data_IF_424566527204
#
_entry.id   IF_424566527204
#
_cell.length_a   1.000
_cell.length_b   1.000
_cell.length_c   1.000
_cell.angle_alpha   90.00
_cell.angle_beta   90.00
_cell.angle_gamma   90.00
#
_symmetry.space_group_name_H-M   'P 1'
#
loop_
_entity.id
_entity.type
_entity.pdbx_description
1 polymer ?
#
# COMPACT_ATOMS: atom_id res chain seq x y z
N UNK A 1 -15.79 -11.99 -12.75
CA UNK A 1 -15.61 -10.63 -12.82
C UNK A 1 -14.67 -9.75 -12.09
N UNK A 2 -13.40 -10.16 -12.73
CA UNK A 2 -12.03 -9.62 -11.47
C UNK A 2 -11.88 -8.14 -11.76
N UNK A 3 -12.33 -7.25 -11.12
CA UNK A 3 -12.45 -6.02 -11.40
C UNK A 3 -12.71 -5.26 -10.16
N UNK A 4 -13.25 -6.02 -9.10
CA UNK A 4 -13.04 -6.01 -7.74
C UNK A 4 -11.51 -5.96 -7.56
N UNK A 5 -10.66 -4.71 -7.59
CA UNK A 5 -9.21 -5.13 -6.74
C UNK A 5 -9.06 -5.10 -5.59
N UNK A 6 -8.60 -6.48 -5.63
CA UNK A 6 -8.19 -6.52 -4.45
C UNK A 6 -7.22 -5.54 -3.43
N UNK A 7 -7.97 -5.06 -2.66
CA UNK A 7 -7.12 -3.38 -2.26
C UNK A 7 -5.25 -4.36 -1.11
N UNK A 8 -5.87 -5.07 -0.42
CA UNK A 8 -4.83 -5.87 0.00
C UNK A 8 -3.19 -6.07 -1.06
N UNK A 9 -3.64 -6.89 -2.03
CA UNK A 9 -2.73 -7.09 -3.01
C UNK A 9 -1.85 -5.68 -3.70
N UNK A 10 -2.82 -5.12 -3.75
CA UNK A 10 -2.50 -3.34 -4.41
C UNK A 10 -2.02 -3.07 -3.17
N UNK A 11 -2.03 -2.36 -2.14
CA UNK A 11 -1.28 -1.77 -1.02
C UNK A 11 0.41 -3.17 -0.85
N UNK A 12 -0.44 -4.22 -0.54
CA UNK A 12 1.38 -5.09 -0.65
C UNK A 12 2.31 -4.70 -1.68
N UNK A 13 1.34 -4.93 -2.95
CA UNK A 13 2.42 -4.30 -4.12
C UNK A 13 3.00 -3.06 -4.26
N UNK A 14 2.51 -2.09 -3.58
CA UNK A 14 2.87 -1.07 -3.55
C UNK A 14 3.33 -0.03 -2.66
N UNK A 15 3.74 -1.40 -1.47
CA UNK A 15 5.17 -1.31 -0.47
C UNK A 15 5.78 -1.70 -0.94
N UNK A 16 5.75 -2.84 -1.45
CA UNK A 16 7.22 -3.83 -2.04
C UNK A 16 7.68 -3.08 -2.94
N UNK A 17 7.20 -2.00 -4.13
CA UNK A 17 8.23 -1.39 -4.60
C UNK A 17 8.36 -0.16 -4.00
N UNK A 18 8.03 0.52 -3.05
CA UNK A 18 8.22 1.69 -1.82
C UNK A 18 10.04 0.88 -1.73
N UNK A 19 9.70 -0.14 -0.69
CA UNK A 19 10.72 -0.95 -0.10
C UNK A 19 11.86 -1.27 -1.28
N UNK A 20 11.45 -1.48 -2.28
CA UNK A 20 12.44 -2.05 -3.99
C UNK A 20 13.10 -0.41 -3.75
N UNK A 21 12.62 0.32 -4.10
CA UNK A 21 13.07 1.88 -4.22
C UNK A 21 14.33 2.39 -3.08
N UNK A 22 13.53 2.25 -1.84
CA UNK A 22 14.42 2.83 -0.50
C UNK A 22 15.87 1.80 -0.23
N UNK A 23 15.59 0.29 -0.68
CA UNK A 23 16.99 -0.10 -0.31
C UNK A 23 17.91 0.23 -1.78
N UNK A 24 17.58 1.00 -2.67
CA UNK A 24 18.56 1.18 -3.80
C UNK A 24 18.25 -0.40 -5.10
N UNK A 25 17.93 -0.78 -4.82
CA UNK A 25 17.52 -1.80 -5.78
C UNK A 25 15.96 -1.81 -6.81
N UNK A 26 15.44 -0.68 -6.95
CA UNK A 26 14.49 0.05 -7.99
C UNK A 26 15.29 0.96 -9.36
N UNK A 27 14.71 1.07 -10.09
CA UNK A 27 15.31 1.93 -11.43
C UNK A 27 15.29 3.58 -11.11
N UNK A 28 15.71 4.68 -11.56
CA UNK A 28 16.14 5.88 -11.25
C UNK A 28 14.77 6.18 -11.46
N UNK A 29 13.67 6.05 -12.47
CA UNK A 29 12.46 6.52 -13.04
C UNK A 29 11.25 6.40 -11.73
N UNK A 30 11.15 5.00 -11.36
CA UNK A 30 10.58 4.72 -10.18
C UNK A 30 10.83 5.51 -9.03
N UNK A 31 11.96 5.50 -8.44
CA UNK A 31 12.56 6.11 -7.46
C UNK A 31 11.99 7.53 -7.69
N UNK A 32 11.99 7.98 -8.95
CA UNK A 32 11.74 9.74 -9.06
C UNK A 32 10.46 9.69 -8.80
N UNK A 33 9.50 9.07 -9.06
CA UNK A 33 7.93 8.78 -9.52
C UNK A 33 7.37 8.68 -7.93
N UNK A 34 7.89 8.11 -7.13
CA UNK A 34 7.61 7.53 -5.99
C UNK A 34 8.10 8.19 -4.44
N UNK A 35 9.01 9.31 -5.06
CA UNK A 35 10.16 10.36 -3.93
C UNK A 35 8.70 10.98 -3.01
N UNK A 36 7.71 11.70 -3.76
CA UNK A 36 6.73 12.12 -2.58
C UNK A 36 5.60 11.12 -1.56
N UNK A 37 6.07 9.61 -1.98
CA UNK A 37 5.25 8.77 -1.44
C UNK A 37 6.28 7.51 -0.04
N UNK A 38 7.72 8.04 -0.71
CA UNK A 38 8.35 7.88 1.25
C UNK A 38 8.24 8.74 2.28
N UNK A 39 7.40 9.67 1.88
CA UNK A 39 7.24 10.70 3.06
C UNK A 39 5.62 10.46 3.86
N UNK A 40 5.06 9.18 2.97
CA UNK A 40 4.10 8.90 3.51
C UNK A 40 4.31 7.25 3.81
N UNK A 41 5.30 6.38 3.90
CA UNK A 41 5.64 5.11 3.80
C UNK A 41 5.15 4.55 4.60
N UNK A 42 5.68 5.01 6.21
CA UNK A 42 5.24 4.62 7.61
C UNK A 42 3.34 4.65 7.69
N UNK A 43 2.60 5.58 6.74
CA UNK A 43 1.36 5.32 6.73
C UNK A 43 1.09 4.31 6.09
N UNK A 44 1.20 3.96 4.78
CA UNK A 44 1.13 2.90 3.92
C UNK A 44 1.43 1.46 4.32
N UNK A 45 2.74 1.57 4.77
CA UNK A 45 3.18 0.31 5.60
C UNK A 45 1.44 -0.41 6.68
N UNK A 46 1.10 0.83 7.78
CA UNK A 46 0.35 0.67 8.63
C UNK A 46 -1.08 0.31 8.18
N UNK A 47 -1.29 0.86 6.70
CA UNK A 47 -2.56 0.04 6.08
C UNK A 47 -2.56 -0.83 5.79
N UNK A 48 -1.19 -1.41 4.76
CA UNK A 48 -0.38 -2.53 4.92
C UNK A 48 -0.82 -3.52 5.69
N UNK A 49 -0.48 -3.34 7.00
CA UNK A 49 -0.22 -3.94 7.84
C UNK A 49 -1.89 -4.55 8.17
N UNK A 50 -2.95 -3.21 8.76
CA UNK A 50 -4.19 -3.51 8.91
C UNK A 50 -4.95 -4.08 8.07
N UNK A 51 -4.78 -4.42 7.07
CA UNK A 51 -5.71 -5.57 6.07
C UNK A 51 -5.24 -6.37 6.23
N UNK A 52 -3.81 -6.94 6.25
CA UNK A 52 -3.39 -7.87 6.52
C UNK A 52 -3.97 -8.84 7.81
N UNK A 53 -3.78 -7.88 8.94
CA UNK A 53 -4.21 -8.84 10.38
C UNK A 53 -5.40 -8.59 10.56
N UNK A 54 -6.13 -8.37 9.88
CA UNK A 54 -8.21 -8.07 9.40
C UNK A 54 -8.47 -9.18 8.27
N UNK A 55 -7.59 -9.83 7.77
CA UNK A 55 -7.66 -10.39 6.31
C UNK A 55 -8.59 -9.65 5.44
N UNK A 56 -8.13 -8.58 4.72
CA UNK A 56 -8.82 -7.65 4.08
C UNK A 56 -8.52 -8.08 2.50
N UNK A 57 -8.83 -8.01 1.79
CA UNK A 57 -8.25 -8.60 0.15
C UNK A 57 -8.96 -7.80 -0.49
N UNK A 58 -10.60 -7.71 -0.11
CA UNK A 58 -11.58 -6.63 -1.57
C UNK A 58 -11.98 -5.44 -0.47
N UNK A 59 -12.08 -4.41 -1.43
CA UNK A 59 -13.08 -3.02 -1.16
C UNK A 59 -14.38 -3.11 -0.74
N UNK A 60 -14.86 -4.15 -1.40
CA UNK A 60 -16.22 -4.53 -0.32
C UNK A 60 -15.83 -4.88 0.61
N UNK A 61 -15.34 -5.96 1.34
CA UNK A 61 -14.64 -6.37 2.52
C UNK A 61 -14.14 -5.44 3.71
N UNK A 62 -13.28 -4.60 3.08
CA UNK A 62 -13.11 -3.43 3.35
C UNK A 62 -14.41 -2.00 4.39
N UNK A 63 -15.60 -2.00 3.39
CA UNK A 63 -16.27 -1.14 3.16
C UNK A 63 -17.05 -2.59 4.31
N UNK A 64 -17.33 -3.09 4.28
CA UNK A 64 -18.52 -3.97 5.14
C UNK A 64 -17.09 -4.23 6.69
N UNK A 65 -16.32 -4.42 6.89
CA UNK A 65 -15.04 -4.11 8.52
C UNK A 65 -15.78 -2.64 9.00
N UNK A 66 -15.91 -1.86 7.74
CA UNK A 66 -15.84 -0.13 8.58
C UNK A 66 -17.40 -0.10 9.34
N UNK A 67 -18.38 -0.43 8.52
CA UNK A 67 -19.77 -0.58 8.99
C UNK A 67 -20.13 -1.19 9.81
N UNK A 68 -19.55 -2.60 10.20
CA UNK A 68 -19.56 -3.48 11.23
C UNK A 68 -18.60 -2.73 12.39
N UNK A 69 -17.74 -2.33 12.40
CA UNK A 69 -16.98 -1.29 13.51
C UNK A 69 -17.94 0.30 13.90
N UNK A 70 -18.64 0.60 13.32
CA UNK A 70 -19.24 1.61 13.53
C UNK A 70 -20.33 1.35 14.08
N UNK A 71 -21.21 0.32 13.81
CA UNK A 71 -22.88 -0.54 14.55
C UNK A 71 -21.88 -0.64 15.47
N UNK A 72 -20.77 -1.37 15.88
CA UNK A 72 -19.96 -1.67 17.14
C UNK A 72 -19.79 -0.22 17.91
N UNK A 73 -19.02 0.96 17.76
CA UNK A 73 -19.14 1.82 18.01
C UNK A 73 -20.50 3.09 18.65
N UNK A 74 -21.27 2.50 18.18
CA UNK A 74 -22.91 2.46 18.17
C UNK A 74 -23.25 2.06 19.45
N UNK A 75 -23.19 0.76 19.41
CA UNK A 75 -23.81 -0.24 21.06
C UNK A 75 -22.92 -0.10 21.27
N UNK A 76 -21.16 0.26 21.91
CA UNK A 76 -20.70 0.54 23.20
C UNK A 76 -21.04 1.52 23.54
N UNK A 77 -21.36 3.39 22.50
CA UNK A 77 -21.68 4.59 23.12
C UNK A 77 -23.01 3.79 23.74
N UNK A 78 -23.94 3.56 23.19
CA UNK A 78 -25.62 2.84 23.91
C UNK A 78 -25.16 2.41 25.41
N UNK A 79 -24.33 1.02 25.62
CA UNK A 79 -23.73 1.11 27.08
C UNK A 79 -23.56 1.78 27.77
N UNK A 80 -22.44 2.71 27.79
CA UNK A 80 -21.71 3.78 27.95
C UNK A 80 -22.67 4.59 28.30
N UNK A 81 -23.39 5.14 27.57
CA UNK A 81 -25.06 5.89 28.25
C UNK A 81 -25.70 5.69 29.04
N UNK A 82 -25.57 4.08 29.28
CA UNK A 82 -26.79 3.44 30.21
C UNK A 82 -26.28 3.66 31.46
N UNK A 83 -24.94 3.05 31.89
CA UNK A 83 -23.99 3.15 32.57
C UNK A 83 -23.78 4.69 33.09
N UNK A 84 -23.80 5.74 32.91
CA UNK A 84 -23.82 7.34 33.00
C UNK A 84 -24.92 7.48 33.86
N UNK A 85 -26.10 6.75 33.33
CA UNK A 85 -27.63 7.11 34.03
C UNK A 85 -27.76 6.60 35.38
N UNK A 86 -27.00 5.01 35.57
CA UNK A 86 -26.74 4.55 36.52
C UNK A 86 -26.09 5.06 37.84
N UNK A 87 -26.91 5.71 38.93
CA UNK A 87 -26.86 6.45 40.24
C UNK A 87 -26.17 6.21 41.56
N UNK A 88 -26.35 4.22 41.27
CA UNK A 88 -26.45 3.52 42.85
C UNK A 88 -24.58 3.97 43.13
N UNK A 89 -25.10 4.61 44.40
CA UNK A 89 -23.50 4.36 45.25
C UNK A 89 -22.47 3.38 45.23
N UNK A 90 -23.33 2.15 45.26
CA UNK A 90 -22.13 1.02 45.93
C UNK A 90 -21.16 0.58 45.16
N UNK A 91 -21.50 0.73 43.55
CA UNK A 91 -21.04 -0.04 42.55
C UNK A 91 -20.22 1.51 41.44
N UNK A 92 -19.86 2.22 42.10
CA UNK A 92 -19.46 3.48 41.24
C UNK A 92 -17.94 3.11 40.66
N UNK A 93 -16.64 2.53 41.63
CA UNK A 93 -15.65 2.54 41.11
C UNK A 93 -15.80 1.12 39.98
N UNK A 94 -16.60 -0.06 40.22
CA UNK A 94 -16.57 -0.82 38.90
C UNK A 94 -17.29 0.09 37.54
N UNK A 95 -18.49 0.61 37.86
CA UNK A 95 -19.06 1.72 36.63
C UNK A 95 -18.02 2.16 36.05
N UNK A 96 -17.00 2.88 37.02
CA UNK A 96 -15.88 3.66 36.40
C UNK A 96 -15.23 3.12 35.41
N UNK A 97 -14.89 1.86 36.28
CA UNK A 97 -13.50 1.37 34.97
C UNK A 97 -14.43 0.25 34.24
N UNK A 98 -15.72 -0.12 33.95
CA UNK A 98 -17.01 0.10 32.50
C UNK A 98 -16.30 1.35 31.73
N UNK A 99 -17.01 2.31 32.28
CA UNK A 99 -16.75 3.40 31.51
C UNK A 99 -15.69 3.48 30.43
N UNK A 100 -14.43 3.10 31.42
CA UNK A 100 -13.06 3.69 30.85
C UNK A 100 -12.83 2.28 29.88
N UNK A 101 -12.94 1.13 30.05
CA UNK A 101 -12.64 0.10 29.30
C UNK A 101 -13.95 0.24 27.47
N UNK A 102 -14.91 0.41 28.03
CA UNK A 102 -15.78 1.24 27.01
C UNK A 102 -14.98 2.37 25.99
N UNK A 103 -15.01 3.16 26.85
CA UNK A 103 -14.23 4.01 26.35
C UNK A 103 -13.02 4.30 25.55
N UNK A 104 -12.36 2.88 25.80
CA UNK A 104 -10.92 2.39 25.35
C UNK A 104 -11.19 1.49 24.42
N UNK A 105 -12.24 0.70 24.05
CA UNK A 105 -12.40 0.17 23.21
C UNK A 105 -13.05 0.65 21.49
N UNK A 106 -13.94 1.88 22.46
CA UNK A 106 -14.10 2.95 21.11
C UNK A 106 -13.16 3.56 20.46
N UNK A 107 -12.37 4.13 21.78
CA UNK A 107 -11.22 4.56 20.87
C UNK A 107 -10.55 3.88 19.88
N UNK A 108 -10.06 2.82 20.16
CA UNK A 108 -9.65 1.51 18.91
C UNK A 108 -10.02 1.33 17.31
N UNK A 109 -11.73 1.26 17.98
CA UNK A 109 -12.09 1.39 16.85
C UNK A 109 -12.41 2.35 16.18
N UNK A 110 -12.98 3.30 16.53
CA UNK A 110 -12.93 4.37 15.70
C UNK A 110 -11.49 4.85 14.92
N UNK A 111 -10.16 4.47 15.55
CA UNK A 111 -9.11 4.12 14.83
C UNK A 111 -8.82 3.58 14.22
N UNK A 112 -9.45 2.26 13.76
CA UNK A 112 -9.49 1.54 12.57
C UNK A 112 -10.68 1.86 11.52
N UNK A 113 -11.86 2.52 11.92
CA UNK A 113 -12.79 3.43 11.40
C UNK A 113 -11.53 4.39 10.17
N UNK A 114 -10.83 5.47 11.26
CA UNK A 114 -10.05 6.04 10.59
C UNK A 114 -9.23 5.28 9.02
N UNK A 115 -8.43 4.69 9.91
CA UNK A 115 -7.52 3.63 8.82
C UNK A 115 -8.41 3.22 7.69
N UNK A 116 -9.95 2.74 7.81
CA UNK A 116 -10.33 2.21 6.60
C UNK A 116 -10.77 3.49 5.60
N UNK A 117 -10.96 4.66 5.96
CA UNK A 117 -10.96 5.35 5.31
C UNK A 117 -10.35 6.42 4.89
N UNK A 118 -8.85 6.25 5.51
CA UNK A 118 -7.63 6.35 4.80
C UNK A 118 -7.61 5.81 3.36
N UNK A 119 -7.49 4.65 3.67
CA UNK A 119 -7.48 3.75 2.26
C UNK A 119 -8.27 4.23 1.50
N UNK A 120 -9.72 3.98 1.51
CA UNK A 120 -10.38 4.32 0.76
C UNK A 120 -10.32 5.70 -0.03
N UNK A 121 -9.65 6.59 0.50
CA UNK A 121 -9.41 7.74 0.04
C UNK A 121 -8.19 7.51 -0.88
N UNK A 122 -7.52 6.55 -0.12
CA UNK A 122 -5.81 6.57 -1.39
C UNK A 122 -6.00 5.58 -2.30
N UNK A 123 -6.91 4.61 -2.35
CA UNK A 123 -6.65 3.41 -2.93
C UNK A 123 -6.67 3.96 -4.62
N UNK A 124 -7.66 4.81 -4.77
CA UNK A 124 -7.03 5.23 -7.00
C UNK A 124 -6.36 5.95 -7.08
N UNK A 125 -5.45 6.84 -5.96
CA UNK A 125 -4.19 7.65 -5.86
C UNK A 125 -2.99 6.32 -6.18
N UNK A 126 -2.90 5.55 -5.04
CA UNK A 126 -2.11 4.31 -4.88
C UNK A 126 -2.17 3.43 -6.43
N UNK A 127 -3.29 3.43 -6.95
CA UNK A 127 -3.70 2.33 -8.09
C UNK A 127 -2.88 3.34 -8.95
N UNK A 128 -2.97 4.28 -9.20
CA UNK A 128 -2.52 5.28 -10.75
C UNK A 128 -1.05 5.46 -10.62
N UNK A 129 -0.34 5.64 -8.66
CA UNK A 129 0.52 5.38 -9.30
C UNK A 129 1.80 4.43 -9.67
N UNK A 130 0.96 3.27 -8.69
CA UNK A 130 1.86 1.83 -8.99
C UNK A 130 1.42 1.48 -10.67
N UNK A 131 0.73 2.06 -11.46
CA UNK A 131 0.56 1.65 -12.95
C UNK A 131 2.03 2.64 -13.46
N UNK A 132 1.79 4.08 -12.74
CA UNK A 132 3.26 4.58 -13.41
C UNK A 132 4.23 4.56 -12.93
N UNK A 133 4.47 3.67 -11.98
CA UNK A 133 6.09 2.87 -11.90
C UNK A 133 6.29 1.77 -12.33
N UNK A 134 4.71 1.05 -12.64
CA UNK A 134 5.24 0.10 -13.92
C UNK A 134 5.33 0.43 -15.17
N UNK A 135 5.03 1.24 -15.53
CA UNK A 135 5.48 1.64 -17.03
C UNK A 135 6.47 2.23 -17.03
N UNK A 136 7.03 2.99 -15.93
CA UNK A 136 8.60 3.79 -16.20
C UNK A 136 9.33 2.33 -15.84
N UNK A 137 9.26 1.75 -15.25
CA UNK A 137 9.97 -0.01 -14.81
C UNK A 137 10.00 -0.28 -16.39
N UNK A 138 8.97 -1.35 -17.23
CA UNK A 138 9.02 -1.28 -18.61
C UNK A 138 9.55 -0.48 -19.61
N UNK A 139 9.56 0.52 -19.45
CA UNK A 139 10.33 1.32 -20.54
C UNK A 139 11.83 1.73 -20.27
N UNK A 140 12.12 1.74 -19.43
CA UNK A 140 13.84 1.55 -18.60
C UNK A 140 14.49 0.07 -18.90
N UNK A 141 13.49 -1.10 -18.79
CA UNK A 141 13.60 -2.29 -19.36
C UNK A 141 13.77 -2.34 -20.69
N UNK A 142 13.18 -1.86 -21.54
CA UNK A 142 13.25 -1.80 -23.10
C UNK A 142 14.27 -0.90 -23.60
N UNK A 143 14.43 0.02 -23.02
CA UNK A 143 15.74 1.14 -23.04
C UNK A 143 17.17 0.15 -22.91
N UNK A 144 16.82 -0.58 -21.79
CA UNK A 144 18.07 -1.48 -21.77
C UNK A 144 18.47 -2.34 -22.56
N UNK A 145 17.22 -2.86 -23.37
CA UNK A 145 17.59 -4.20 -24.14
C UNK A 145 18.13 -3.30 -25.31
N UNK A 146 17.44 -2.38 -25.78
CA UNK A 146 18.03 -1.75 -26.89
C UNK A 146 19.21 -1.10 -27.18
N UNK A 147 19.87 -0.73 -26.08
CA UNK A 147 21.05 -0.14 -26.30
C UNK A 147 22.37 -1.39 -25.68
N UNK A 148 21.59 -2.99 -25.59
CA UNK A 148 22.21 -4.18 -25.50
C UNK A 148 22.22 -4.14 -26.75
N UNK A 149 21.07 -4.37 -27.43
CA UNK A 149 21.10 -5.27 -29.34
C UNK A 149 21.74 -3.60 -30.12
N UNK A 150 22.02 -2.69 -30.05
CA UNK A 150 22.61 -1.61 -30.47
C UNK A 150 24.32 -1.87 -30.17
N UNK A 151 24.72 -2.24 -29.04
CA UNK A 151 26.20 -2.80 -28.93
C UNK A 151 26.50 -3.93 -29.45
N UNK A 152 25.80 -4.66 -29.62
CA UNK A 152 26.02 -6.33 -30.25
C UNK A 152 26.36 -6.23 -31.49
N UNK A 153 25.14 -5.25 -32.79
CA UNK A 153 25.50 -4.93 -34.04
C UNK A 153 26.55 -4.29 -34.10
N UNK A 154 27.08 -3.04 -33.17
CA UNK A 154 28.15 -2.60 -33.87
C UNK A 154 29.78 -3.37 -33.00
N UNK A 155 29.62 -4.39 -32.10
CA UNK A 155 30.85 -5.25 -32.66
C UNK A 155 30.46 -6.80 -33.47
N UNK A 156 29.49 -6.41 -34.15
CA UNK A 156 29.46 -7.41 -35.34
C UNK A 156 29.96 -6.80 -36.66
N UNK A 157 29.67 -5.34 -36.75
CA UNK A 157 30.44 -4.51 -37.67
C UNK A 157 31.49 -4.42 -38.11
N UNK A 158 32.17 -4.53 -36.78
CA UNK A 158 33.64 -4.05 -36.28
C UNK A 158 34.29 -5.41 -37.04
N UNK A 159 33.99 -6.59 -37.13
CA UNK A 159 34.65 -8.44 -36.83
C UNK A 159 34.67 -8.19 -38.71
N UNK A 160 33.95 -7.63 -39.85
CA UNK A 160 34.07 -7.69 -41.40
C UNK A 160 34.88 -7.52 -41.87
N UNK A 161 35.69 -6.49 -41.07
CA UNK A 161 36.70 -5.41 -41.75
C UNK A 161 38.49 -5.54 -42.03
N UNK A 162 38.77 -6.65 -41.32
CA UNK A 162 40.02 -7.09 -41.44
C UNK A 162 40.36 -8.39 -42.38
N UNK A 163 39.92 -9.23 -43.31
CA UNK A 163 39.73 -10.15 -44.48
C UNK A 163 40.01 -9.36 -45.96
N UNK A 164 40.89 -8.54 -46.33
CA UNK A 164 40.86 -7.65 -47.39
C UNK A 164 42.73 -7.41 -47.77
N UNK A 165 43.37 -8.49 -46.85
CA UNK A 165 44.78 -8.13 -47.59
C UNK A 165 45.73 -8.97 -47.69
N UNK A 166 45.83 -9.90 -48.95
CA UNK A 166 46.41 -10.76 -48.81
C UNK A 166 46.30 -11.39 -50.73
N UNK A 167 47.13 -10.98 -51.46
CA UNK A 167 47.70 -11.33 -52.33
C UNK A 167 48.13 -10.42 -53.87
N UNK A 168 49.99 -10.16 -53.63
CA UNK A 168 50.28 -10.00 -55.54
C UNK A 168 51.74 -10.15 -54.84
N UNK A 169 52.06 -10.93 -55.11
CA UNK A 169 53.63 -11.57 -55.97
C UNK A 169 54.26 -12.87 -55.52
#
# INVERSE_FOLDING_TARGET
>A
SSAASDVYKRQYHYCALLRKAYHGKSTKRCYFLLREDFLLFSRYQQQTKFLWENHIETMDELLAYKENAEVQIQQLARQRKVLYRQKREPERAAREEKIKSLTQQMKALRHEVYICSDIETDAAEVQEKLRQAELAAQEERNEVKQDEQRRRSSRSDGAGSLTGYRSSH
#
